data_IF_798526985379
#
_entry.id   IF_798526985379
#
_cell.length_a   1.000
_cell.length_b   1.000
_cell.length_c   1.000
_cell.angle_alpha   90.00
_cell.angle_beta   90.00
_cell.angle_gamma   90.00
#
_symmetry.space_group_name_H-M   'P 1'
#
loop_
_entity.id
_entity.type
_entity.pdbx_description
1 polymer ?
#
# COMPACT_ATOMS: atom_id res chain seq x y z
N UNK A 1 -14.10 -24.01 -21.41
CA UNK A 1 -13.69 -23.15 -22.16
C UNK A 1 -14.53 -21.80 -21.98
N UNK A 2 -14.15 -21.81 -20.89
CA UNK A 2 -14.86 -20.00 -20.73
C UNK A 2 -13.73 -19.10 -20.58
N UNK A 3 -13.38 -18.02 -21.13
CA UNK A 3 -12.58 -17.80 -20.81
C UNK A 3 -12.35 -16.26 -19.32
N UNK A 4 -11.65 -16.28 -18.47
CA UNK A 4 -11.35 -15.49 -17.56
C UNK A 4 -11.17 -14.30 -17.84
N UNK A 5 -12.14 -13.90 -19.01
CA UNK A 5 -11.56 -12.04 -19.00
C UNK A 5 -11.80 -10.82 -17.87
N UNK A 6 -10.40 -10.85 -17.50
CA UNK A 6 -10.21 -9.74 -16.49
C UNK A 6 -10.53 -8.83 -17.46
N UNK A 7 -11.67 -7.98 -17.92
CA UNK A 7 -10.88 -6.55 -18.66
C UNK A 7 -11.14 -5.32 -17.29
N UNK A 8 -9.87 -5.09 -17.62
CA UNK A 8 -9.54 -3.34 -16.85
C UNK A 8 -9.40 -2.43 -17.46
N UNK A 9 -10.68 -1.68 -17.48
CA UNK A 9 -10.72 -0.46 -18.38
C UNK A 9 -10.35 1.00 -16.75
N UNK A 10 -9.90 1.08 -17.31
CA UNK A 10 -8.25 1.70 -16.52
C UNK A 10 -9.42 3.63 -16.90
N UNK A 11 -9.87 3.67 -16.27
CA UNK A 11 -10.56 5.27 -16.44
C UNK A 11 -10.09 5.85 -15.07
N UNK A 12 -8.86 6.96 -15.78
CA UNK A 12 -8.04 7.95 -14.70
C UNK A 12 -9.30 8.57 -14.18
N UNK A 13 -10.01 8.65 -12.80
CA UNK A 13 -11.24 9.24 -11.95
C UNK A 13 -9.95 10.42 -11.59
N UNK A 14 -10.43 11.98 -11.96
CA UNK A 14 -10.05 13.05 -11.05
C UNK A 14 -9.95 13.35 -9.76
N UNK A 15 -9.11 13.39 -9.27
CA UNK A 15 -9.50 13.80 -7.76
C UNK A 15 -10.03 14.56 -7.33
N UNK A 16 -11.36 14.10 -7.34
CA UNK A 16 -12.55 15.39 -7.04
C UNK A 16 -12.40 15.17 -5.44
N UNK A 17 -12.21 16.44 -4.88
CA UNK A 17 -11.81 15.98 -3.10
C UNK A 17 -13.26 15.51 -2.87
N UNK A 18 -14.06 14.79 -2.47
CA UNK A 18 -14.88 13.95 -1.32
C UNK A 18 -14.89 14.78 -0.10
N UNK A 19 -15.11 15.99 0.40
CA UNK A 19 -15.46 16.45 1.44
C UNK A 19 -16.52 15.40 2.15
N UNK A 20 -16.01 14.02 2.84
CA UNK A 20 -16.90 13.27 2.92
C UNK A 20 -16.48 13.54 4.90
N UNK A 21 -17.49 13.79 5.59
CA UNK A 21 -17.71 13.65 6.81
C UNK A 21 -17.19 12.94 6.99
N UNK A 22 -15.96 11.91 7.01
CA UNK A 22 -15.27 10.83 8.01
C UNK A 22 -15.79 10.72 9.59
N UNK A 23 -16.56 10.17 9.91
CA UNK A 23 -17.23 10.12 11.17
C UNK A 23 -16.01 9.69 12.13
N UNK A 24 -15.55 10.53 13.27
CA UNK A 24 -14.65 10.69 14.03
C UNK A 24 -14.80 9.57 15.44
N UNK A 25 -14.18 8.62 14.52
CA UNK A 25 -13.73 6.98 15.46
C UNK A 25 -12.62 7.30 15.96
N UNK A 26 -12.02 8.04 17.25
CA UNK A 26 -11.68 8.13 18.13
C UNK A 26 -9.95 8.37 18.08
N UNK A 27 -9.08 9.32 17.17
CA UNK A 27 -7.69 9.14 16.92
C UNK A 27 -7.39 10.17 16.66
N UNK A 28 -6.91 10.95 18.10
CA UNK A 28 -6.45 12.15 17.95
C UNK A 28 -5.43 12.72 17.16
N UNK A 29 -5.34 13.62 16.50
CA UNK A 29 -4.83 14.67 15.24
C UNK A 29 -3.20 13.68 16.04
N UNK A 30 -2.80 12.81 14.91
CA UNK A 30 -1.41 12.28 15.21
C UNK A 30 -0.69 13.54 14.72
N UNK A 31 0.19 13.90 15.57
CA UNK A 31 1.03 15.42 15.12
C UNK A 31 2.62 15.09 14.34
N UNK A 32 2.60 15.21 12.80
CA UNK A 32 3.58 15.09 11.99
C UNK A 32 4.91 14.73 12.76
N UNK A 33 5.04 15.50 13.44
CA UNK A 33 6.57 15.23 14.71
C UNK A 33 6.86 13.75 14.46
N UNK A 34 7.87 13.29 14.64
CA UNK A 34 8.61 12.18 14.83
C UNK A 34 9.18 11.66 13.99
N UNK A 35 9.23 10.26 14.24
CA UNK A 35 9.64 9.30 12.84
C UNK A 35 8.50 8.49 12.38
N UNK A 36 9.02 8.54 11.15
CA UNK A 36 7.75 7.78 9.99
C UNK A 36 8.99 7.08 9.29
N UNK A 37 8.08 5.58 9.53
CA UNK A 37 9.05 4.68 8.79
C UNK A 37 8.03 3.77 7.48
N UNK A 38 9.23 3.88 6.17
CA UNK A 38 8.62 3.31 5.02
C UNK A 38 7.63 2.28 5.56
N UNK A 39 5.76 2.33 5.06
CA UNK A 39 5.83 0.99 5.48
C UNK A 39 5.03 -0.22 3.94
N UNK A 40 4.14 1.00 3.15
CA UNK A 40 4.30 0.67 1.67
C UNK A 40 3.94 1.72 0.61
N UNK A 41 4.40 1.43 -0.64
CA UNK A 41 4.05 2.19 -1.18
C UNK A 41 3.48 1.79 -2.92
N UNK A 42 2.80 3.06 -3.60
CA UNK A 42 2.20 2.54 -4.54
C UNK A 42 3.15 3.48 -5.97
N UNK A 43 3.53 2.27 -6.80
CA UNK A 43 4.63 2.88 -7.87
C UNK A 43 4.59 1.95 -8.78
N UNK A 44 4.94 2.08 -9.93
CA UNK A 44 5.09 1.83 -11.27
C UNK A 44 6.72 0.68 -11.31
N UNK A 45 7.31 0.21 -10.18
CA UNK A 45 8.52 -0.33 -9.89
C UNK A 45 8.58 -1.34 -11.24
N UNK A 46 10.19 -1.27 -11.90
CA UNK A 46 10.16 -1.75 -13.02
C UNK A 46 8.89 -2.07 -14.07
N UNK A 47 8.68 -1.40 -14.52
CA UNK A 47 7.54 -1.81 -15.18
C UNK A 47 6.10 -2.23 -15.36
N UNK A 48 5.77 -3.07 -14.46
CA UNK A 48 5.07 -4.02 -14.41
C UNK A 48 3.72 -3.36 -13.66
N UNK A 49 3.37 -2.07 -14.25
CA UNK A 49 2.33 -1.45 -13.50
C UNK A 49 2.15 -1.04 -12.70
N UNK A 50 1.25 0.22 -12.70
CA UNK A 50 1.20 0.98 -11.09
C UNK A 50 0.39 -0.43 -9.84
N UNK A 51 0.92 -0.21 -8.63
CA UNK A 51 0.39 -1.42 -7.51
C UNK A 51 1.36 -0.60 -6.49
N UNK A 52 0.38 -1.42 -5.47
CA UNK A 52 0.66 -1.35 -4.05
C UNK A 52 1.88 -2.46 -3.59
N UNK A 53 2.79 -1.88 -3.26
CA UNK A 53 4.38 -2.64 -3.00
C UNK A 53 4.90 -2.62 -1.64
N UNK A 54 4.97 -3.96 -1.00
CA UNK A 54 5.89 -3.76 0.08
C UNK A 54 6.88 -3.66 -0.12
N UNK A 55 7.85 -2.91 0.38
CA UNK A 55 9.01 -2.60 0.76
C UNK A 55 10.18 -3.77 0.88
N UNK A 56 11.50 -3.90 0.61
CA UNK A 56 12.48 -4.86 0.57
C UNK A 56 12.90 -4.69 1.50
N UNK A 57 13.98 -5.83 2.28
CA UNK A 57 14.74 -5.30 3.50
C UNK A 57 15.42 -3.92 3.36
N UNK A 58 15.76 -3.38 2.57
CA UNK A 58 16.67 -2.37 2.31
C UNK A 58 16.01 -1.23 2.75
N UNK A 59 14.85 -1.16 1.67
CA UNK A 59 14.32 -0.19 1.53
C UNK A 59 12.79 0.26 3.07
N UNK A 60 12.66 -1.24 3.78
CA UNK A 60 11.82 -0.99 4.79
C UNK A 60 12.72 0.04 5.91
N UNK A 61 14.24 -0.17 5.53
CA UNK A 61 14.67 0.92 6.54
C UNK A 61 14.45 2.15 6.61
N UNK A 62 14.04 3.35 5.50
CA UNK A 62 14.04 4.10 5.24
C UNK A 62 12.63 5.04 6.21
N UNK A 63 13.48 6.09 6.41
CA UNK A 63 12.36 6.71 7.33
C UNK A 63 12.76 8.12 7.73
N UNK A 64 11.33 9.06 7.66
CA UNK A 64 11.79 10.35 7.90
C UNK A 64 11.46 10.63 9.37
N UNK A 65 12.63 11.42 9.95
CA UNK A 65 12.32 11.83 11.34
C UNK A 65 12.51 13.58 11.12
N UNK A 66 10.96 14.03 11.39
CA UNK A 66 10.27 15.05 11.43
C UNK A 66 10.60 15.88 12.64
N UNK A 67 10.70 16.80 12.79
CA UNK A 67 10.57 17.85 13.71
C UNK A 67 10.46 19.42 13.69
N UNK A 68 10.16 19.94 14.37
CA UNK A 68 9.30 21.50 14.22
C UNK A 68 9.39 22.39 12.96
N UNK A 69 11.06 21.71 12.88
CA UNK A 69 11.81 23.10 11.63
C UNK A 69 12.58 22.18 10.19
N UNK A 70 12.69 21.01 10.30
CA UNK A 70 13.73 20.03 10.29
C UNK A 70 12.92 18.42 9.63
N UNK A 71 13.21 18.39 8.29
CA UNK A 71 13.06 16.55 7.86
C UNK A 71 14.07 16.13 7.78
N UNK A 72 14.51 14.68 8.12
CA UNK A 72 15.31 14.44 8.14
C UNK A 72 14.87 13.06 6.92
N UNK A 73 15.22 12.87 5.88
CA UNK A 73 14.97 11.89 5.08
C UNK A 73 15.70 10.97 5.03
N UNK A 74 15.75 9.43 6.15
CA UNK A 74 16.98 8.93 5.67
C UNK A 74 16.75 7.70 4.77
N UNK A 75 16.80 7.76 3.38
CA UNK A 75 16.42 6.66 2.67
C UNK A 75 17.28 5.94 2.08
N UNK A 76 17.27 4.70 2.41
CA UNK A 76 18.05 3.22 1.88
C UNK A 76 17.08 2.87 0.65
N UNK A 77 17.97 1.87 0.21
CA UNK A 77 17.36 1.78 -1.45
C UNK A 77 18.22 0.80 -1.77
N UNK A 78 18.34 -0.58 -2.75
CA UNK A 78 19.17 -0.96 -3.09
C UNK A 78 19.55 -0.26 -4.65
N UNK A 79 21.40 -0.65 -4.79
CA UNK A 79 21.81 -0.51 -5.62
C UNK A 79 23.01 -1.83 -6.51
N UNK A 80 22.08 -2.27 -7.14
CA UNK A 80 22.48 -3.67 -7.51
C UNK A 80 21.74 -4.33 -6.07
N UNK A 81 22.77 -5.71 -5.98
CA UNK A 81 22.62 -5.99 -4.83
C UNK A 81 22.98 -5.44 -3.49
N UNK A 82 23.47 -4.53 -2.95
CA UNK A 82 23.98 -3.58 -2.39
C UNK A 82 22.90 -2.60 -1.25
N UNK A 83 22.55 -2.66 -0.20
CA UNK A 83 22.11 -1.82 0.61
C UNK A 83 22.65 -0.20 1.03
N UNK A 84 21.86 0.72 -0.24
CA UNK A 84 22.94 1.85 -0.16
C UNK A 84 21.74 3.31 0.77
N UNK A 85 23.01 3.84 1.90
CA UNK A 85 21.79 4.84 2.48
C UNK A 85 22.51 6.14 2.13
N UNK A 86 21.69 7.21 1.96
CA UNK A 86 21.84 8.30 1.12
C UNK A 86 21.08 9.23 1.45
N UNK A 87 20.96 9.58 2.92
CA UNK A 87 20.21 10.94 3.65
C UNK A 87 19.87 11.93 2.69
N UNK A 88 19.25 12.97 3.18
CA UNK A 88 18.60 13.90 2.77
C UNK A 88 17.84 14.92 3.75
N UNK A 89 18.55 15.78 4.19
CA UNK A 89 17.81 16.60 5.00
C UNK A 89 17.43 18.33 4.78
N UNK A 90 16.44 18.34 4.99
CA UNK A 90 15.26 19.82 4.23
C UNK A 90 14.88 20.27 5.66
N UNK A 91 15.00 21.80 5.49
CA UNK A 91 14.40 22.87 6.06
C UNK A 91 12.88 22.68 5.39
N UNK A 92 11.74 23.04 6.11
CA UNK A 92 10.30 22.90 5.78
C UNK A 92 9.26 23.95 6.16
N UNK A 93 8.57 24.00 5.34
CA UNK A 93 6.86 24.64 5.70
C UNK A 93 6.10 23.91 5.40
N UNK A 94 4.60 23.74 6.31
CA UNK A 94 3.18 23.49 5.98
C UNK A 94 2.47 24.57 5.07
N UNK A 95 1.96 24.57 4.50
CA UNK A 95 0.70 25.20 4.16
C UNK A 95 -0.29 24.07 3.58
N UNK A 96 -1.49 24.16 4.30
CA UNK A 96 -2.90 23.72 3.25
C UNK A 96 -2.57 22.24 2.87
N UNK A 97 -1.81 21.15 3.21
CA UNK A 97 -1.44 19.92 3.14
C UNK A 97 -0.33 19.84 2.25
N UNK A 98 0.15 20.93 2.26
CA UNK A 98 2.27 20.71 1.31
C UNK A 98 2.53 20.83 2.15
N UNK A 99 3.94 19.70 2.03
CA UNK A 99 5.26 20.32 2.73
C UNK A 99 6.10 20.78 1.53
N UNK A 100 6.21 22.38 1.69
CA UNK A 100 7.38 22.61 0.99
C UNK A 100 8.55 22.83 1.61
N UNK A 101 9.52 21.60 0.83
CA UNK A 101 10.78 21.59 1.32
C UNK A 101 12.06 22.44 0.48
N UNK A 102 13.37 22.66 1.07
CA UNK A 102 14.21 23.45 1.06
C UNK A 102 15.88 22.46 1.47
N UNK A 103 16.44 22.06 0.50
CA UNK A 103 17.46 20.88 0.99
C UNK A 103 18.61 21.98 1.97
N UNK A 104 18.58 21.69 3.01
CA UNK A 104 19.42 21.98 4.46
C UNK A 104 20.42 22.12 3.87
N UNK A 105 21.37 23.19 4.75
CA UNK A 105 22.63 23.68 4.40
C UNK A 105 23.59 22.08 5.33
N UNK A 106 23.06 21.71 5.87
CA UNK A 106 23.50 20.40 6.55
C UNK A 106 23.32 18.92 5.97
N UNK A 107 22.86 19.05 5.02
CA UNK A 107 22.33 18.12 3.47
C UNK A 107 23.80 17.06 3.38
N UNK A 108 23.65 15.69 3.88
CA UNK A 108 25.09 15.30 3.35
C UNK A 108 25.04 15.19 1.60
N UNK A 109 23.41 15.06 0.91
CA UNK A 109 23.09 14.45 -0.47
C UNK A 109 22.58 15.51 -0.77
N UNK A 110 22.30 15.67 -2.22
CA UNK A 110 21.51 16.50 -3.19
C UNK A 110 22.22 18.11 -2.87
N UNK A 111 21.26 18.82 -3.87
CA UNK A 111 22.41 20.72 -3.97
C UNK A 111 21.39 21.14 -2.75
N UNK A 112 22.58 21.44 -2.01
CA UNK A 112 21.66 22.51 -1.09
C UNK A 112 21.43 23.48 -1.78
N UNK A 113 20.01 24.03 -1.09
CA UNK A 113 19.11 25.27 -1.55
C UNK A 113 17.67 24.53 -2.63
N UNK A 114 18.43 24.06 -3.17
CA UNK A 114 17.31 23.00 -4.27
C UNK A 114 15.76 23.10 -3.08
N UNK A 115 14.86 23.33 -3.93
CA UNK A 115 13.26 23.04 -3.51
C UNK A 115 12.64 22.72 -3.94
N UNK A 116 11.33 21.73 -3.33
CA UNK A 116 10.23 20.82 -3.96
C UNK A 116 9.70 21.11 -2.99
N UNK A 117 8.48 20.69 -3.44
CA UNK A 117 7.09 20.18 -2.14
C UNK A 117 6.39 18.38 -2.46
N UNK A 118 6.09 18.34 -1.51
CA UNK A 118 5.01 16.85 -1.83
C UNK A 118 3.73 17.53 -0.88
N UNK A 119 2.73 16.42 -1.98
CA UNK A 119 1.00 16.69 -0.77
C UNK A 119 1.43 16.11 -0.04
N UNK A 120 0.76 15.87 1.25
CA UNK A 120 0.54 15.02 2.48
C UNK A 120 -0.84 14.94 3.01
N UNK A 121 -1.13 13.71 3.66
CA UNK A 121 -2.36 13.17 4.30
C UNK A 121 -2.54 12.70 5.78
N UNK A 122 -2.87 13.05 6.24
CA UNK A 122 -2.94 11.77 7.67
C UNK A 122 -4.42 11.10 7.98
N UNK A 123 -3.69 9.50 7.43
CA UNK A 123 -5.51 9.05 7.46
C UNK A 123 -5.22 7.81 8.41
N UNK A 124 -5.90 7.74 9.71
CA UNK A 124 -6.01 6.01 10.08
C UNK A 124 -4.58 6.34 11.26
N UNK A 125 -3.86 7.23 11.49
CA UNK A 125 -2.48 6.98 11.92
C UNK A 125 -1.53 7.04 11.25
N UNK A 126 -1.96 6.94 9.57
CA UNK A 126 -1.04 6.99 8.73
C UNK A 126 -0.83 8.16 7.91
N UNK A 127 0.60 8.07 7.41
CA UNK A 127 1.26 9.42 7.07
C UNK A 127 1.37 9.23 5.74
N UNK A 128 0.85 9.73 4.51
CA UNK A 128 0.76 9.26 3.24
C UNK A 128 1.32 10.35 2.66
N UNK A 129 2.51 10.03 1.35
CA UNK A 129 2.87 11.30 0.79
C UNK A 129 2.65 10.94 -0.62
N UNK A 130 2.16 12.11 -1.35
CA UNK A 130 2.09 12.26 -3.04
C UNK A 130 3.14 12.64 -3.62
N UNK A 131 3.87 12.36 -4.55
CA UNK A 131 4.71 12.38 -5.03
C UNK A 131 5.28 12.20 -6.57
N UNK A 132 6.23 12.30 -7.51
CA UNK A 132 5.92 12.20 -8.94
C UNK A 132 6.77 11.00 -8.95
N UNK A 133 6.91 10.13 -9.62
CA UNK A 133 7.90 8.91 -10.29
C UNK A 133 7.93 8.65 -11.49
N UNK A 134 9.47 8.67 -12.32
CA UNK A 134 9.13 8.84 -13.58
C UNK A 134 7.86 8.87 -14.78
N UNK A 135 7.48 10.35 -13.92
CA UNK A 135 5.95 10.88 -14.71
C UNK A 135 4.74 10.43 -13.79
N UNK A 136 5.34 9.54 -13.53
CA UNK A 136 3.45 9.25 -12.48
C UNK A 136 3.12 9.63 -11.06
N UNK A 137 2.09 9.64 -10.73
CA UNK A 137 1.64 9.65 -9.48
C UNK A 137 1.92 8.82 -8.27
N UNK A 138 3.22 9.03 -7.70
CA UNK A 138 3.00 7.98 -7.11
C UNK A 138 2.66 7.95 -5.44
N UNK A 139 2.89 7.03 -4.38
CA UNK A 139 2.43 7.01 -2.73
C UNK A 139 3.26 6.69 -2.17
N UNK A 140 3.82 7.21 -1.33
CA UNK A 140 4.44 6.15 -0.01
C UNK A 140 3.65 6.42 1.00
N UNK A 141 3.47 5.72 1.92
CA UNK A 141 2.90 5.22 3.19
C UNK A 141 3.63 4.96 4.26
N UNK A 142 3.66 5.94 5.09
CA UNK A 142 4.53 5.55 6.57
C UNK A 142 3.80 5.48 7.82
N UNK A 143 4.57 4.81 8.67
CA UNK A 143 4.06 4.23 10.50
C UNK A 143 5.17 4.83 10.98
N UNK A 144 4.44 5.74 11.77
CA UNK A 144 5.01 6.43 12.83
C UNK A 144 5.87 5.39 14.03
N UNK A 145 6.94 5.47 14.68
CA UNK A 145 7.16 4.90 15.53
C UNK A 145 6.73 5.10 17.03
N UNK A 146 6.66 3.89 17.33
CA UNK A 146 5.69 3.52 18.46
C UNK A 146 4.54 3.63 18.76
N UNK A 147 3.42 3.78 17.65
CA UNK A 147 2.30 3.66 17.64
C UNK A 147 1.70 2.35 16.97
N UNK A 148 0.72 2.14 18.29
CA UNK A 148 -0.15 0.76 17.93
C UNK A 148 -1.09 1.18 16.82
N UNK A 149 -1.00 0.22 15.75
CA UNK A 149 -1.64 0.24 14.54
C UNK A 149 -3.09 -0.66 14.24
N UNK A 150 -2.93 -1.42 15.48
CA UNK A 150 -3.97 -2.86 15.58
C UNK A 150 -5.68 -2.05 15.58
N UNK A 151 -5.61 -0.88 15.85
CA UNK A 151 -6.85 -0.03 15.61
C UNK A 151 -7.09 0.44 13.92
N UNK A 152 -6.37 -0.08 13.35
CA UNK A 152 -6.02 0.17 11.51
C UNK A 152 -7.11 -0.90 11.21
N UNK A 153 -8.21 -0.64 10.11
CA UNK A 153 -9.12 -2.31 9.78
C UNK A 153 -8.06 -2.98 9.64
N UNK A 154 -8.90 -4.45 9.97
CA UNK A 154 -8.35 -5.81 9.82
C UNK A 154 -7.78 -6.25 8.54
N UNK A 155 -8.50 -5.73 7.55
CA UNK A 155 -8.10 -5.96 6.45
C UNK A 155 -6.58 -5.56 5.90
N UNK A 156 -6.22 -4.13 6.41
CA UNK A 156 -4.98 -3.49 6.24
C UNK A 156 -3.77 -4.71 6.93
N UNK A 157 -2.66 -4.37 5.91
CA UNK A 157 -1.91 -5.38 6.11
C UNK A 157 -1.02 -6.32 4.77
N UNK A 158 -0.07 -6.76 5.05
CA UNK A 158 0.22 -7.77 4.37
C UNK A 158 -0.13 -9.02 4.63
N UNK A 159 -0.86 -9.91 3.69
CA UNK A 159 -1.38 -11.16 3.64
C UNK A 159 -1.06 -12.09 2.65
N UNK A 160 -0.35 -13.18 3.25
CA UNK A 160 0.08 -14.23 2.44
C UNK A 160 -0.68 -15.46 2.30
N UNK A 161 -0.80 -15.92 1.26
CA UNK A 161 -1.90 -17.17 0.69
C UNK A 161 -1.32 -17.88 1.25
N UNK A 162 -2.33 -18.79 1.75
CA UNK A 162 -2.04 -20.42 2.53
C UNK A 162 -2.90 -21.54 1.47
N UNK A 163 -3.88 -21.32 0.91
CA UNK A 163 -4.73 -22.37 0.57
C UNK A 163 -5.73 -21.50 -0.46
N UNK A 164 -5.57 -22.03 -0.93
CA UNK A 164 -6.42 -21.97 -2.31
C UNK A 164 -7.73 -22.97 -2.80
N UNK A 165 -8.96 -22.84 -2.54
CA UNK A 165 -10.20 -23.40 -2.88
C UNK A 165 -11.31 -23.11 -3.72
N UNK A 166 -11.25 -24.56 -5.13
CA UNK A 166 -12.19 -24.04 -6.48
C UNK A 166 -13.17 -25.36 -6.25
N UNK A 167 -13.99 -25.04 -5.92
CA UNK A 167 -15.51 -25.84 -5.64
C UNK A 167 -14.75 -26.74 -4.82
N UNK A 168 -14.48 -28.65 -4.61
CA UNK A 168 -14.40 -28.94 -3.87
C UNK A 168 -12.79 -29.53 -3.69
N UNK A 169 -12.06 -29.25 -4.44
CA UNK A 169 -10.73 -29.10 -4.59
C UNK A 169 -9.50 -27.83 -3.66
N UNK A 170 -9.02 -28.68 -3.10
CA UNK A 170 -8.25 -27.67 -2.00
C UNK A 170 -6.71 -27.74 -2.28
N UNK A 171 -5.72 -27.07 -2.64
CA UNK A 171 -4.44 -26.30 -3.25
C UNK A 171 -4.10 -25.62 -1.77
N UNK A 172 -3.30 -26.21 -1.37
CA UNK A 172 -1.71 -25.92 -0.42
C UNK A 172 -0.96 -25.19 -1.21
N UNK A 173 -0.76 -23.73 -0.68
CA UNK A 173 0.70 -23.07 -1.35
C UNK A 173 1.94 -23.68 -0.64
N UNK A 174 2.80 -23.90 -1.29
CA UNK A 174 4.31 -24.27 -1.16
C UNK A 174 5.38 -23.63 -1.24
N UNK A 175 6.53 -23.10 -0.83
CA UNK A 175 7.42 -22.20 -1.54
C UNK A 175 8.15 -22.82 -2.51
N UNK A 176 8.46 -22.29 -3.57
CA UNK A 176 8.99 -22.28 -4.83
C UNK A 176 7.70 -23.04 -6.08
N UNK A 177 6.80 -23.33 -5.40
CA UNK A 177 5.52 -23.81 -6.23
C UNK A 177 5.00 -22.54 -6.93
N UNK A 178 4.34 -22.93 -8.14
CA UNK A 178 3.17 -22.07 -9.02
C UNK A 178 2.47 -21.25 -8.24
N UNK A 179 1.47 -22.04 -7.64
CA UNK A 179 0.48 -21.49 -6.38
C UNK A 179 1.07 -20.76 -5.87
N UNK A 180 0.71 -19.46 -5.80
CA UNK A 180 1.52 -18.35 -4.67
C UNK A 180 0.95 -17.27 -4.73
N UNK A 181 0.34 -16.47 -3.52
CA UNK A 181 -0.09 -15.40 -3.71
C UNK A 181 -0.29 -14.32 -2.22
N UNK A 182 -0.36 -13.17 -2.57
CA UNK A 182 -0.12 -12.26 -1.72
C UNK A 182 -1.15 -10.97 -1.88
N UNK A 183 -1.56 -10.17 -0.54
CA UNK A 183 -2.45 -9.13 -0.72
C UNK A 183 -1.26 -8.06 0.10
N UNK A 184 -1.33 -6.92 -0.56
CA UNK A 184 -0.59 -5.57 0.07
C UNK A 184 -1.91 -4.84 -0.04
N UNK A 185 -2.06 -4.52 1.41
CA UNK A 185 -3.89 -4.04 1.82
C UNK A 185 -3.37 -2.31 2.71
N UNK A 186 -4.11 -1.37 2.55
CA UNK A 186 -4.11 -0.18 3.27
C UNK A 186 -4.84 0.77 3.26
N UNK A 187 -5.14 2.08 3.50
CA UNK A 187 -6.26 2.97 3.84
C UNK A 187 -6.79 3.34 2.24
N UNK A 188 -6.03 3.18 1.33
CA UNK A 188 -6.31 3.73 0.15
C UNK A 188 -6.60 2.88 -0.91
N UNK A 189 -6.29 1.75 -0.80
CA UNK A 189 -6.50 0.54 -1.52
C UNK A 189 -5.82 -0.88 -1.15
N UNK A 190 -5.82 -1.99 -2.17
CA UNK A 190 -5.02 -3.23 -2.03
C UNK A 190 -4.39 -3.50 -3.50
N UNK A 191 -3.65 -4.47 -3.50
CA UNK A 191 -2.73 -5.30 -4.78
C UNK A 191 -2.71 -6.65 -4.69
N UNK A 192 -3.65 -7.10 -5.25
CA UNK A 192 -3.54 -8.57 -5.14
C UNK A 192 -2.38 -9.50 -6.15
N UNK A 193 -1.18 -9.91 -5.53
CA UNK A 193 -0.76 -10.44 -6.94
C UNK A 193 -1.05 -12.09 -6.52
N UNK A 194 -1.68 -12.92 -7.80
CA UNK A 194 -1.51 -14.03 -7.55
C UNK A 194 -0.89 -15.31 -8.95
N UNK A 195 -0.43 -16.11 -8.63
CA UNK A 195 0.72 -17.28 -9.58
C UNK A 195 -0.07 -17.90 -9.07
N UNK A 196 -0.43 -18.53 -10.39
CA UNK A 196 -0.89 -19.92 -10.79
C UNK A 196 -1.40 -20.81 -12.19
N UNK A 197 -1.06 -22.09 -11.66
CA UNK A 197 -0.56 -23.11 -12.99
C UNK A 197 -2.41 -23.24 -13.95
N UNK A 198 -2.16 -22.52 -15.43
CA UNK A 198 -2.75 -23.02 -16.05
C UNK A 198 -2.59 -23.16 -17.68
N UNK A 199 -2.71 -24.30 -18.41
CA UNK A 199 -2.13 -25.41 -19.30
C UNK A 199 -0.75 -25.44 -19.21
N UNK A 200 -0.12 -25.99 -18.06
CA UNK A 200 1.17 -26.74 -17.66
C UNK A 200 1.95 -25.43 -17.93
N UNK A 201 1.56 -23.96 -17.58
CA UNK A 201 2.47 -22.88 -17.53
C UNK A 201 2.07 -22.29 -16.21
N UNK A 202 2.92 -20.81 -15.85
CA UNK A 202 2.93 -20.50 -14.40
C UNK A 202 2.31 -18.84 -14.63
N UNK A 203 1.27 -18.54 -14.71
CA UNK A 203 0.56 -17.28 -14.95
C UNK A 203 0.43 -16.45 -13.47
N UNK A 204 0.39 -15.31 -14.20
CA UNK A 204 0.86 -13.76 -13.07
C UNK A 204 -0.56 -12.89 -13.18
N UNK A 205 -0.96 -12.57 -12.45
CA UNK A 205 -1.78 -11.44 -12.39
C UNK A 205 -1.35 -10.91 -11.24
N UNK A 206 -1.46 -9.35 -11.47
CA UNK A 206 -1.48 -8.65 -10.36
C UNK A 206 -2.22 -7.17 -10.85
N UNK A 207 -3.76 -7.31 -9.71
CA UNK A 207 -4.52 -6.49 -9.87
C UNK A 207 -4.78 -5.25 -8.44
N UNK A 208 -4.55 -4.47 -8.97
CA UNK A 208 -5.10 -3.31 -7.79
C UNK A 208 -6.16 -3.00 -7.88
N UNK A 209 -6.45 -2.41 -6.50
CA UNK A 209 -7.98 -2.01 -6.44
C UNK A 209 -8.17 -0.64 -5.11
N UNK A 210 -9.10 -0.02 -5.54
CA UNK A 210 -9.45 0.87 -4.23
C UNK A 210 -10.54 0.19 -3.72
N UNK A 211 -11.10 0.51 -2.32
CA UNK A 211 -11.77 -0.40 -1.83
C UNK A 211 -12.29 0.78 -0.16
N UNK A 212 -13.25 0.24 -0.14
CA UNK A 212 -14.17 0.82 1.25
C UNK A 212 -14.69 -0.22 2.17
N UNK A 213 -14.99 0.13 3.52
CA UNK A 213 -15.25 -0.31 3.89
C UNK A 213 -17.16 0.14 5.06
N UNK A 214 -18.07 -0.22 4.60
CA UNK A 214 -19.53 0.20 5.13
C UNK A 214 -20.13 -1.15 5.22
N UNK A 215 -20.96 -0.53 6.87
CA UNK A 215 -22.10 -1.78 7.49
C UNK A 215 -21.18 -2.89 7.88
N UNK A 216 -19.44 -2.46 7.93
CA UNK A 216 -19.17 -3.96 8.43
C UNK A 216 -18.29 -4.88 7.01
N UNK A 217 -18.84 -4.70 5.77
CA UNK A 217 -18.43 -5.39 4.75
C UNK A 217 -17.43 -4.26 3.86
N UNK A 218 -16.93 -4.81 2.68
CA UNK A 218 -15.78 -4.55 2.22
C UNK A 218 -16.36 -4.57 0.41
N UNK A 219 -16.28 -3.62 0.27
CA UNK A 219 -16.48 -3.10 -1.38
C UNK A 219 -15.61 -2.58 -1.82
N UNK A 220 -15.41 -3.49 -3.53
CA UNK A 220 -14.34 -2.52 -4.37
C UNK A 220 -15.26 -1.65 -5.17
N UNK A 221 -14.38 -0.43 -5.21
CA UNK A 221 -14.70 0.74 -6.10
C UNK A 221 -13.93 1.61 -7.18
N UNK A 222 -12.76 0.47 -7.51
CA UNK A 222 -12.10 0.86 -8.62
C UNK A 222 -12.72 1.52 -9.81
N UNK A 223 -13.80 1.13 -10.22
CA UNK A 223 -14.78 1.43 -10.89
C UNK A 223 -15.92 2.36 -10.00
N UNK A 224 -16.02 3.69 -10.46
CA UNK A 224 -16.70 4.92 -10.45
C UNK A 224 -17.94 4.20 -10.65
N UNK A 225 -18.53 4.03 -11.46
CA UNK A 225 -19.71 3.31 -12.01
C UNK A 225 -20.56 2.19 -10.96
N UNK A 226 -19.13 1.17 -10.58
CA UNK A 226 -19.39 0.11 -10.19
C UNK A 226 -19.49 -0.23 -8.55
N UNK A 227 -20.22 -0.90 -7.92
CA UNK A 227 -19.55 -1.45 -6.31
C UNK A 227 -19.78 -2.69 -5.99
N UNK A 228 -18.23 -3.22 -6.15
CA UNK A 228 -18.66 -4.83 -6.22
C UNK A 228 -18.53 -5.03 -4.30
N UNK A 229 -19.26 -5.81 -3.60
CA UNK A 229 -18.63 -6.54 -2.93
C UNK A 229 -17.69 -7.50 -2.27
N UNK A 230 -16.24 -7.58 -1.90
CA UNK A 230 -15.78 -8.20 -1.56
C UNK A 230 -16.31 -9.10 -0.38
N UNK A 231 -16.49 -10.48 -0.14
CA UNK A 231 -16.83 -11.46 0.61
C UNK A 231 -15.30 -12.01 1.39
N UNK A 232 -15.01 -11.12 2.38
CA UNK A 232 -13.72 -11.17 3.14
C UNK A 232 -14.53 -11.36 4.63
N UNK A 233 -13.92 -12.77 5.20
CA UNK A 233 -13.88 -12.82 6.68
C UNK A 233 -12.82 -12.59 6.95
N UNK A 234 -12.78 -12.57 8.48
CA UNK A 234 -11.34 -12.76 9.38
C UNK A 234 -12.03 -13.85 10.77
N UNK A 235 -10.91 -14.33 10.89
CA UNK A 235 -10.87 -15.01 11.94
C UNK A 235 -9.08 -15.38 12.92
N UNK A 236 -9.44 -16.03 14.12
CA UNK A 236 -8.30 -16.09 14.94
C UNK A 236 -7.56 -14.59 15.28
N UNK A 237 -8.37 -13.91 15.78
CA UNK A 237 -8.35 -12.34 16.27
C UNK A 237 -6.94 -11.63 14.69
N UNK A 238 -8.43 -11.89 13.60
CA UNK A 238 -7.74 -11.07 12.61
C UNK A 238 -6.49 -11.69 12.07
N UNK A 239 -5.90 -12.78 12.47
CA UNK A 239 -4.52 -13.42 12.27
C UNK A 239 -4.76 -14.37 10.60
N UNK A 240 -5.89 -14.78 10.64
CA UNK A 240 -6.46 -15.40 9.36
C UNK A 240 -7.64 -14.42 8.33
N UNK A 241 -7.55 -14.44 7.17
CA UNK A 241 -8.73 -13.72 6.27
C UNK A 241 -8.51 -14.83 5.25
N UNK A 242 -10.27 -15.07 4.68
CA UNK A 242 -10.70 -15.65 3.41
C UNK A 242 -11.21 -14.17 2.84
N UNK A 243 -10.47 -14.75 1.47
CA UNK A 243 -11.04 -14.01 0.23
C UNK A 243 -11.69 -14.53 -0.82
N UNK A 244 -13.47 -14.94 -0.79
CA UNK A 244 -13.54 -15.22 -1.99
C UNK A 244 -14.49 -14.56 -3.23
N UNK A 245 -14.34 -14.83 -4.38
CA UNK A 245 -14.80 -14.84 -5.69
C UNK A 245 -15.58 -15.71 -6.41
N UNK A 246 -16.06 -15.33 -7.33
CA UNK A 246 -16.56 -15.93 -8.46
C UNK A 246 -18.35 -16.56 -7.61
N UNK A 247 -18.86 -15.77 -6.28
CA UNK A 247 -19.95 -15.92 -5.70
C UNK A 247 -19.65 -17.06 -5.10
N UNK A 248 -18.40 -17.13 -4.15
CA UNK A 248 -17.60 -18.20 -3.30
C UNK A 248 -17.20 -20.09 -4.20
N UNK A 249 -17.38 -19.51 -5.35
CA UNK A 249 -16.85 -20.81 -6.00
C UNK A 249 -15.25 -20.46 -5.83
N UNK A 250 -14.49 -19.59 -5.72
CA UNK A 250 -12.97 -19.73 -5.53
C UNK A 250 -12.80 -18.96 -4.29
N UNK A 251 -12.42 -19.70 -3.22
CA UNK A 251 -11.82 -19.36 -2.05
C UNK A 251 -10.16 -18.90 -1.71
N UNK A 252 -9.70 -17.94 -1.27
CA UNK A 252 -8.07 -17.69 -0.95
C UNK A 252 -8.50 -17.87 0.66
N UNK A 253 -7.41 -18.30 1.13
CA UNK A 253 -7.14 -18.17 2.46
C UNK A 253 -5.51 -17.59 2.56
N UNK A 254 -5.57 -16.40 3.57
CA UNK A 254 -4.72 -15.76 4.05
C UNK A 254 -3.88 -15.59 5.47
N UNK A 255 -2.71 -15.58 5.26
CA UNK A 255 -2.25 -15.62 7.19
C UNK A 255 -1.64 -13.72 6.91
N UNK A 256 -1.91 -13.38 7.90
CA UNK A 256 -0.91 -12.18 7.98
C UNK A 256 0.08 -12.24 8.24
N UNK A 257 1.04 -11.47 8.12
CA UNK A 257 1.73 -11.30 8.28
C UNK A 257 3.02 -10.08 8.84
N UNK A 258 2.15 -8.84 8.62
CA UNK A 258 2.55 -7.39 8.88
C UNK A 258 1.33 -6.84 9.14
#
# INVERSE_FOLDING_TARGET
MKKLIFSALVATALFVSSCGKDDDNGGGSTSLNGDWYLYTFYDNLNGKGLRWITPDNCSLQTYWSISDKKIKNEWYHLEGSDCEYTPIYYNYTINNGVINVTVAEDSPNERIGAKSSVKYEMKGKELIIYHKSGGYDAIQIFHKKGVDYSSLDPFVGYWKMTKYVVGQQELIVKDGECLDGHIVAHSLGATLYLNYPENGQCNKTINTYEWIKEGGKYYNVSNPAEKTLWDISFSNNNRYMTFAIDNGRTVMHFTKVK
#
